data_IF_595458592714
#
_entry.id   IF_595458592714
#
_cell.length_a   1.000
_cell.length_b   1.000
_cell.length_c   1.000
_cell.angle_alpha   90.00
_cell.angle_beta   90.00
_cell.angle_gamma   90.00
#
_symmetry.space_group_name_H-M   'P 1'
#
loop_
_entity.id
_entity.type
_entity.pdbx_description
1 polymer ?
#
# COMPACT_ATOMS: atom_id res chain seq x y z
N UNK A 1 -7.89 -23.30 46.54
CA UNK A 1 -7.43 -22.59 44.59
C UNK A 1 -7.33 -24.41 44.11
N UNK A 2 -8.55 -24.51 43.22
CA UNK A 2 -8.92 -26.12 42.64
C UNK A 2 -7.58 -25.76 41.47
N UNK A 3 -6.60 -27.14 41.41
CA UNK A 3 -5.70 -27.31 40.00
C UNK A 3 -6.59 -27.66 39.02
N UNK A 4 -8.01 -28.17 38.92
CA UNK A 4 -8.55 -27.75 37.79
C UNK A 4 -8.55 -26.75 37.04
N UNK A 5 -8.82 -25.47 38.07
CA UNK A 5 -9.48 -24.07 37.80
C UNK A 5 -7.60 -23.73 36.80
N UNK A 6 -6.99 -23.76 37.11
CA UNK A 6 -5.16 -23.34 36.52
C UNK A 6 -5.01 -24.24 35.13
N UNK A 7 -5.51 -25.31 35.01
CA UNK A 7 -5.38 -26.33 33.78
C UNK A 7 -6.35 -25.77 32.96
N UNK A 8 -7.71 -25.56 33.24
CA UNK A 8 -8.81 -24.68 32.64
C UNK A 8 -8.35 -23.28 31.64
N UNK A 9 -7.62 -22.31 33.16
CA UNK A 9 -7.03 -21.02 32.27
C UNK A 9 -6.17 -21.57 31.05
N UNK A 10 -5.36 -22.14 31.49
CA UNK A 10 -4.21 -22.49 30.83
C UNK A 10 -4.22 -22.80 29.87
N UNK A 11 -5.26 -23.83 29.14
CA UNK A 11 -5.97 -24.51 27.97
C UNK A 11 -6.98 -23.57 27.04
N UNK A 12 -7.55 -22.46 28.03
CA UNK A 12 -8.38 -21.46 27.66
C UNK A 12 -7.35 -20.43 26.70
N UNK A 13 -6.35 -20.02 27.39
CA UNK A 13 -5.30 -19.16 27.20
C UNK A 13 -4.56 -19.64 25.75
N UNK A 14 -4.28 -20.97 25.95
CA UNK A 14 -3.62 -21.79 24.53
C UNK A 14 -4.12 -21.91 23.48
N UNK A 15 -5.77 -22.10 23.64
CA UNK A 15 -6.80 -21.72 22.65
C UNK A 15 -7.25 -20.32 21.96
N UNK A 16 -6.98 -19.51 22.53
CA UNK A 16 -7.82 -17.86 22.65
C UNK A 16 -5.60 -17.35 21.59
N UNK A 17 -4.95 -18.00 21.90
CA UNK A 17 -3.49 -17.88 21.52
C UNK A 17 -2.94 -18.21 19.71
N UNK A 18 -4.19 -19.80 19.71
CA UNK A 18 -3.68 -19.94 18.49
C UNK A 18 -4.77 -19.99 17.78
N UNK A 19 -6.32 -19.72 18.25
CA UNK A 19 -7.24 -18.86 17.22
C UNK A 19 -6.68 -17.61 16.99
N UNK A 20 -5.80 -16.18 17.52
CA UNK A 20 -5.44 -15.29 17.61
C UNK A 20 -4.45 -15.27 16.32
N UNK A 21 -3.17 -16.22 16.52
CA UNK A 21 -2.56 -16.29 15.12
C UNK A 21 -3.18 -17.03 14.38
N UNK A 22 -4.17 -18.06 13.76
CA UNK A 22 -4.83 -18.63 12.95
C UNK A 22 -5.27 -17.69 12.69
N UNK A 23 -6.54 -16.85 12.86
CA UNK A 23 -7.18 -15.46 12.40
C UNK A 23 -5.92 -14.25 11.98
N UNK A 24 -4.67 -14.12 12.15
CA UNK A 24 -3.58 -13.56 11.62
C UNK A 24 -3.34 -14.18 10.68
N UNK A 25 -3.32 -15.55 10.84
CA UNK A 25 -2.19 -16.20 9.15
C UNK A 25 -3.50 -16.22 8.18
N UNK A 26 -4.54 -16.26 8.31
CA UNK A 26 -5.61 -16.25 7.43
C UNK A 26 -5.67 -14.55 6.84
N UNK A 27 -6.08 -13.38 7.61
CA UNK A 27 -5.78 -12.31 7.38
C UNK A 27 -4.95 -11.84 6.66
N UNK A 28 -3.33 -12.17 6.98
CA UNK A 28 -2.15 -12.02 5.86
C UNK A 28 -1.87 -12.44 4.59
N UNK A 29 -2.63 -14.09 4.23
CA UNK A 29 -2.99 -14.60 3.35
C UNK A 29 -3.96 -13.86 2.43
N UNK A 30 -5.07 -12.85 3.06
CA UNK A 30 -6.00 -12.40 2.69
C UNK A 30 -5.52 -11.19 1.79
N UNK A 31 -4.91 -10.08 2.78
CA UNK A 31 -4.09 -9.32 2.01
C UNK A 31 -2.83 -9.10 1.40
N UNK A 32 -2.50 -10.14 1.55
CA UNK A 32 -0.71 -10.68 0.72
C UNK A 32 -1.39 -10.26 -1.06
N UNK A 33 -2.48 -11.26 -1.49
CA UNK A 33 -3.01 -11.08 -2.83
C UNK A 33 -3.24 -10.06 -3.10
N UNK A 34 -3.81 -8.75 -2.08
CA UNK A 34 -3.70 -6.99 -2.39
C UNK A 34 -2.50 -6.95 -2.83
N UNK A 35 -1.42 -6.90 -2.06
CA UNK A 35 -0.17 -6.37 -1.63
C UNK A 35 0.38 -6.75 -3.01
N UNK A 36 0.68 -8.23 -3.32
CA UNK A 36 1.31 -8.58 -4.94
C UNK A 36 0.57 -8.24 -5.84
N UNK A 37 -0.89 -8.00 -6.28
CA UNK A 37 -1.02 -7.06 -6.98
C UNK A 37 -0.27 -5.87 -6.99
N UNK A 38 -0.72 -5.06 -5.68
CA UNK A 38 0.17 -3.87 -6.20
C UNK A 38 1.96 -3.60 -6.95
N UNK A 39 2.30 -4.46 -5.96
CA UNK A 39 3.60 -5.16 -6.60
C UNK A 39 3.53 -5.41 -7.87
N UNK A 40 2.99 -6.35 -8.52
CA UNK A 40 2.75 -6.68 -9.67
C UNK A 40 2.51 -5.55 -10.66
N UNK A 41 1.74 -4.82 -10.97
CA UNK A 41 1.87 -3.17 -11.19
C UNK A 41 2.64 -2.53 -11.33
N UNK A 42 4.15 -2.55 -10.66
CA UNK A 42 4.66 -1.29 -10.37
C UNK A 42 6.02 -2.33 -10.92
N UNK A 43 5.84 -3.56 -11.54
CA UNK A 43 6.95 -3.67 -12.58
C UNK A 43 6.48 -4.40 -13.61
N UNK A 44 5.54 -3.48 -13.96
CA UNK A 44 4.92 -3.30 -15.78
C UNK A 44 6.28 -3.11 -16.01
N UNK A 45 6.65 -3.80 -17.20
CA UNK A 45 7.58 -2.72 -18.01
C UNK A 45 6.81 -1.40 -18.86
N UNK A 46 5.60 -1.23 -19.10
CA UNK A 46 5.58 -0.44 -20.05
C UNK A 46 5.76 1.07 -19.14
N UNK A 47 5.39 1.14 -17.75
CA UNK A 47 5.63 2.26 -17.00
C UNK A 47 7.10 2.68 -17.27
N UNK A 48 8.32 2.28 -17.15
CA UNK A 48 9.81 2.71 -17.40
C UNK A 48 10.04 2.53 -18.89
N UNK A 49 9.55 2.34 -19.73
CA UNK A 49 9.67 2.53 -21.23
C UNK A 49 9.67 3.58 -21.88
N UNK A 50 9.20 4.71 -21.18
CA UNK A 50 9.08 5.99 -21.50
C UNK A 50 9.56 7.27 -20.56
N UNK A 51 10.78 6.39 -19.34
CA UNK A 51 11.17 7.19 -18.32
C UNK A 51 12.22 7.31 -18.35
N UNK A 52 13.30 6.91 -19.74
CA UNK A 52 14.56 6.90 -20.05
C UNK A 52 15.69 6.81 -18.58
N UNK A 53 14.99 5.86 -17.99
CA UNK A 53 15.86 5.56 -16.18
C UNK A 53 16.12 4.22 -15.98
N UNK A 54 16.96 3.84 -15.11
CA UNK A 54 17.02 2.11 -14.55
C UNK A 54 15.76 2.06 -13.53
N UNK A 55 15.22 0.92 -13.53
CA UNK A 55 14.47 0.46 -12.71
C UNK A 55 15.06 0.72 -11.01
N UNK A 56 14.93 1.34 -10.21
CA UNK A 56 15.36 1.20 -8.89
C UNK A 56 14.19 0.87 -8.19
N UNK A 57 14.57 1.15 -6.70
CA UNK A 57 13.98 0.65 -5.62
C UNK A 57 13.17 2.32 -5.29
N UNK A 58 14.20 3.02 -5.27
CA UNK A 58 12.56 4.25 -5.03
C UNK A 58 11.87 4.41 -5.60
N UNK A 59 11.61 4.58 -7.30
CA UNK A 59 11.00 4.66 -8.17
C UNK A 59 9.61 4.08 -8.26
N UNK A 60 9.99 2.21 -7.57
CA UNK A 60 9.03 0.87 -7.30
C UNK A 60 8.42 1.46 -6.48
N UNK A 61 9.00 2.14 -5.40
CA UNK A 61 8.29 2.48 -3.96
C UNK A 61 7.35 3.42 -4.47
N UNK A 62 7.84 4.86 -5.21
CA UNK A 62 6.83 6.07 -5.12
C UNK A 62 5.70 5.48 -6.29
N UNK A 63 5.86 4.58 -7.68
CA UNK A 63 5.12 3.67 -8.11
C UNK A 63 3.72 3.18 -7.15
N UNK A 64 4.35 2.61 -6.59
CA UNK A 64 3.62 1.02 -5.31
C UNK A 64 2.86 2.21 -4.77
N UNK A 65 3.00 3.54 -3.97
CA UNK A 65 2.72 4.36 -3.48
C UNK A 65 1.58 5.06 -3.74
N UNK A 66 1.45 5.20 -5.19
CA UNK A 66 0.49 5.93 -6.08
C UNK A 66 0.03 4.60 -6.38
N UNK A 67 -0.14 3.92 -6.98
CA UNK A 67 -0.99 2.88 -7.02
C UNK A 67 -2.40 2.36 -6.00
N UNK A 68 -1.27 2.29 -4.69
CA UNK A 68 -2.18 2.28 -3.45
C UNK A 68 -3.15 3.51 -3.06
N UNK A 69 -2.62 4.51 -3.15
CA UNK A 69 -3.26 5.75 -3.20
C UNK A 69 -4.80 6.17 -3.97
N UNK A 70 -4.70 5.57 -5.24
CA UNK A 70 -5.72 4.97 -6.27
C UNK A 70 -6.88 4.18 -5.43
N UNK A 71 -6.16 2.90 -4.89
CA UNK A 71 -6.55 1.86 -4.79
C UNK A 71 -7.54 2.31 -3.63
N UNK A 72 -6.96 2.84 -2.81
CA UNK A 72 -8.16 3.59 -1.18
C UNK A 72 -8.87 4.65 -1.92
N UNK A 73 -8.80 5.62 -2.41
CA UNK A 73 -9.88 6.08 -3.17
C UNK A 73 -11.16 5.58 -3.65
N UNK A 74 -10.67 4.66 -4.22
CA UNK A 74 -11.88 3.60 -5.32
C UNK A 74 -12.67 3.01 -4.10
N UNK A 75 -12.12 2.13 -3.11
CA UNK A 75 -12.55 1.94 -2.04
C UNK A 75 -12.85 1.91 -0.87
N UNK A 76 -12.82 3.21 -0.67
CA UNK A 76 -13.04 4.68 0.70
C UNK A 76 -14.86 4.42 0.19
N UNK A 77 -14.98 3.53 1.04
CA UNK A 77 -16.88 3.46 1.93
C UNK A 77 -17.07 3.14 3.41
N UNK A 78 -18.25 3.96 3.89
CA UNK A 78 -18.28 3.62 5.05
C UNK A 78 -17.83 2.16 5.29
N UNK A 79 -18.37 1.16 4.55
CA UNK A 79 -18.60 -0.25 5.14
C UNK A 79 -17.03 -1.10 4.98
N UNK A 80 -16.69 -0.31 4.19
CA UNK A 80 -15.13 -1.28 3.55
C UNK A 80 -14.00 -0.14 4.83
N UNK A 81 -14.23 0.56 6.11
CA UNK A 81 -13.14 1.43 6.78
C UNK A 81 -12.20 0.68 7.38
N UNK A 82 -12.73 -0.25 7.91
CA UNK A 82 -11.73 -1.10 8.96
C UNK A 82 -10.76 -2.20 7.98
N UNK A 83 -11.66 -2.89 7.28
CA UNK A 83 -10.94 -3.56 5.76
C UNK A 83 -9.65 -2.38 5.00
N UNK A 84 -10.37 -1.48 5.09
CA UNK A 84 -9.13 -0.75 4.32
C UNK A 84 -7.85 0.15 5.25
N UNK A 85 -8.21 -0.14 6.48
CA UNK A 85 -7.03 0.10 7.87
C UNK A 85 -6.53 -1.19 7.86
N UNK A 86 -6.83 -2.30 7.79
CA UNK A 86 -6.30 -3.59 7.84
C UNK A 86 -5.17 -3.92 6.58
N UNK A 87 -5.87 -3.70 5.63
CA UNK A 87 -4.75 -3.45 4.10
C UNK A 87 -3.70 -2.04 4.12
N UNK A 88 -4.39 -1.63 4.86
CA UNK A 88 -2.95 -0.19 4.96
C UNK A 88 -2.07 -0.68 6.25
N UNK A 89 -2.24 -0.98 6.85
CA UNK A 89 -1.62 -1.74 8.01
C UNK A 89 -0.42 -2.75 7.48
N UNK A 90 -1.03 -3.71 6.62
CA UNK A 90 -0.18 -4.87 6.24
C UNK A 90 0.75 -4.56 4.92
N UNK A 91 0.23 -3.52 4.31
CA UNK A 91 0.76 -3.06 3.19
C UNK A 91 1.99 -2.57 3.64
N UNK A 92 2.14 -1.45 4.74
CA UNK A 92 2.80 -0.82 5.51
C UNK A 92 3.98 -1.80 6.00
N UNK A 93 3.68 -2.62 6.92
CA UNK A 93 4.04 -4.04 7.78
C UNK A 93 5.34 -4.26 6.29
N UNK A 94 4.79 -4.62 5.24
CA UNK A 94 5.77 -5.49 4.02
C UNK A 94 6.59 -4.50 3.50
N UNK A 95 6.41 -2.97 3.71
CA UNK A 95 7.36 -2.06 3.45
C UNK A 95 8.48 -2.13 4.06
N UNK A 96 7.97 -1.67 5.25
CA UNK A 96 9.10 -2.00 6.69
C UNK A 96 10.13 -3.49 6.39
N UNK A 97 9.66 -4.71 6.47
CA UNK A 97 9.92 -6.02 6.36
C UNK A 97 11.17 -6.08 4.87
N UNK A 98 10.66 -5.24 3.15
CA UNK A 98 11.35 -5.14 2.63
C UNK A 98 12.67 -4.22 2.72
N UNK A 99 12.44 -3.36 3.74
CA UNK A 99 13.45 -2.01 3.97
C UNK A 99 14.67 -3.23 5.03
N UNK A 100 14.28 -3.67 5.27
CA UNK A 100 15.13 -4.03 6.42
C UNK A 100 15.78 -5.19 5.48
N UNK A 101 15.21 -6.02 5.10
CA UNK A 101 15.53 -6.79 3.99
C UNK A 101 17.11 -5.99 2.95
N UNK A 102 17.09 -5.16 2.73
CA UNK A 102 18.07 -4.12 2.02
C UNK A 102 19.06 -4.19 2.96
N UNK A 103 19.28 -4.15 3.94
CA UNK A 103 20.14 -3.80 4.81
C UNK A 103 20.20 -2.89 5.92
N UNK A 104 19.51 -2.10 5.87
CA UNK A 104 18.98 -0.36 6.94
C UNK A 104 19.12 -1.17 8.24
N UNK A 105 19.83 -0.23 9.18
CA UNK A 105 19.67 -0.17 10.50
C UNK A 105 18.89 1.04 10.96
N UNK A 106 17.54 0.18 12.34
CA UNK A 106 16.61 0.43 13.00
C UNK A 106 16.39 2.10 13.18
N UNK A 107 17.41 2.68 13.12
CA UNK A 107 17.10 4.07 13.22
C UNK A 107 16.74 4.61 11.88
N UNK A 108 17.67 4.19 10.84
CA UNK A 108 17.25 5.10 9.59
C UNK A 108 15.81 4.00 9.19
N UNK A 109 15.50 2.79 8.90
CA UNK A 109 13.97 2.17 9.30
C UNK A 109 12.98 3.17 9.76
N UNK A 110 12.90 3.52 11.12
CA UNK A 110 11.88 4.65 11.30
C UNK A 110 11.81 5.99 10.32
N UNK A 111 12.77 6.18 10.32
CA UNK A 111 13.21 7.49 9.69
C UNK A 111 12.47 7.71 8.21
N UNK A 112 12.66 6.73 7.46
CA UNK A 112 12.27 6.41 6.10
C UNK A 112 11.47 5.80 6.03
N UNK A 113 10.25 5.29 7.09
CA UNK A 113 9.04 4.86 7.07
C UNK A 113 8.25 5.78 7.42
N UNK A 114 8.90 6.65 8.24
CA UNK A 114 8.25 7.93 8.73
C UNK A 114 7.85 8.82 7.41
N UNK A 115 8.94 9.07 6.99
CA UNK A 115 9.03 10.23 5.48
C UNK A 115 8.20 9.02 4.24
N UNK A 116 8.18 8.02 4.42
CA UNK A 116 7.18 7.59 3.24
C UNK A 116 5.89 7.31 3.26
N UNK A 117 5.28 6.99 4.81
CA UNK A 117 4.13 7.55 5.40
C UNK A 117 3.19 8.91 4.99
N UNK A 118 4.44 9.87 5.48
CA UNK A 118 3.99 11.37 5.30
C UNK A 118 3.85 11.42 3.66
N UNK A 119 4.54 11.02 2.88
CA UNK A 119 4.53 11.14 0.90
C UNK A 119 3.17 10.28 0.89
N UNK A 120 2.60 8.94 1.09
CA UNK A 120 1.43 8.58 1.20
C UNK A 120 0.62 9.00 1.15
N UNK A 121 0.58 10.01 2.51
CA UNK A 121 -0.35 10.46 2.82
C UNK A 121 -1.12 12.08 2.28
N UNK A 122 0.34 12.69 1.77
CA UNK A 122 0.17 13.75 0.78
C UNK A 122 -0.32 13.29 -0.79
N UNK A 123 0.03 11.75 -0.80
CA UNK A 123 -0.60 11.34 -2.19
C UNK A 123 -2.17 11.05 -2.37
N UNK A 124 -2.59 10.67 -1.39
CA UNK A 124 -4.24 10.38 -0.89
C UNK A 124 -4.52 11.44 -0.48
N UNK A 125 -4.15 12.25 0.05
CA UNK A 125 -5.04 13.83 -0.18
C UNK A 125 -5.40 14.34 -1.64
N UNK A 126 -4.35 14.36 -2.72
CA UNK A 126 -3.79 15.00 -3.66
C UNK A 126 -5.34 14.21 -4.66
N UNK A 127 -5.12 12.72 -4.35
CA UNK A 127 -5.56 12.00 -5.24
C UNK A 127 -7.57 12.03 -5.12
N UNK A 128 -7.39 12.25 -3.85
CA UNK A 128 -8.99 12.18 -3.06
C UNK A 128 -9.96 13.22 -4.00
N UNK A 129 -9.93 13.77 -4.70
CA UNK A 129 -10.41 14.46 -5.79
C UNK A 129 -10.39 14.42 -6.73
N UNK A 130 -9.25 13.66 -6.98
CA UNK A 130 -9.32 12.96 -8.72
C UNK A 130 -9.55 13.74 -9.79
N UNK A 131 -11.14 12.87 -9.54
CA UNK A 131 -11.95 13.16 -10.54
C UNK A 131 -12.58 14.56 -11.06
N UNK A 132 -12.50 15.14 -10.34
CA UNK A 132 -13.24 16.92 -10.29
C UNK A 132 -11.91 17.71 -10.83
N UNK A 133 -10.76 16.93 -10.77
CA UNK A 133 -9.64 17.76 -11.70
C UNK A 133 -9.70 17.66 -12.91
N UNK A 134 -9.27 18.70 -13.61
CA UNK A 134 -9.08 18.61 -15.38
C UNK A 134 -7.37 18.03 -15.49
N UNK A 135 -7.26 17.96 -16.89
CA UNK A 135 -5.94 17.61 -16.89
C UNK A 135 -4.59 18.19 -16.84
N UNK A 136 -4.63 19.71 -16.42
CA UNK A 136 -3.63 20.56 -16.15
C UNK A 136 -3.24 20.13 -14.68
N UNK A 137 -4.59 20.46 -14.17
CA UNK A 137 -4.52 20.21 -12.56
C UNK A 137 -3.91 18.78 -11.99
N UNK A 138 -4.29 17.55 -13.12
CA UNK A 138 -3.16 16.60 -12.70
C UNK A 138 -2.21 16.43 -12.42
N UNK A 139 -1.90 16.63 -13.87
CA UNK A 139 -0.13 17.18 -14.26
C UNK A 139 0.66 17.46 -13.25
N UNK A 140 -0.23 19.02 -13.11
CA UNK A 140 0.62 20.01 -11.71
C UNK A 140 0.87 19.04 -10.07
N UNK A 141 -0.20 18.00 -9.99
CA UNK A 141 -0.27 17.10 -8.92
C UNK A 141 0.91 15.86 -9.20
N UNK A 142 0.48 15.39 -10.06
CA UNK A 142 1.83 14.47 -10.36
C UNK A 142 3.11 14.93 -11.10
N UNK A 143 3.39 15.90 -11.15
CA UNK A 143 4.68 16.38 -11.20
C UNK A 143 5.28 16.66 -9.62
N UNK A 144 4.46 16.82 -8.97
CA UNK A 144 5.21 17.63 -7.19
C UNK A 144 5.86 15.41 -6.65
N UNK A 145 5.03 14.60 -7.22
CA UNK A 145 5.41 13.02 -6.66
C UNK A 145 6.46 12.82 -7.69
N UNK A 146 6.51 12.97 -8.74
CA UNK A 146 7.65 12.43 -9.76
C UNK A 146 8.29 13.43 -10.44
N UNK A 147 8.90 14.28 -9.89
CA UNK A 147 9.41 15.56 -10.09
C UNK A 147 10.94 14.40 -11.35
N UNK A 148 11.46 13.70 -10.47
CA UNK A 148 12.88 12.81 -11.62
C UNK A 148 12.14 12.01 -12.55
N UNK A 149 11.08 12.02 -12.99
CA UNK A 149 9.70 10.72 -13.80
C UNK A 149 10.27 11.91 -15.06
N UNK A 150 10.58 11.47 -16.15
CA UNK A 150 10.84 12.29 -17.58
C UNK A 150 9.45 12.24 -18.34
N UNK A 151 8.77 11.10 -18.43
CA UNK A 151 7.42 11.21 -19.17
C UNK A 151 6.29 11.01 -18.35
N UNK A 152 6.43 12.41 -17.66
CA UNK A 152 4.75 12.67 -16.67
C UNK A 152 3.10 12.68 -17.31
N UNK A 153 2.95 12.98 -18.57
CA UNK A 153 1.84 12.89 -19.06
C UNK A 153 1.32 11.11 -19.50
N UNK A 154 2.42 10.09 -19.93
CA UNK A 154 2.27 8.79 -20.27
C UNK A 154 2.11 8.34 -19.04
N UNK A 155 2.56 8.80 -17.56
CA UNK A 155 2.04 7.90 -16.67
C UNK A 155 0.74 8.26 -16.07
N UNK A 156 0.40 9.57 -16.54
CA UNK A 156 -0.38 10.17 -16.11
C UNK A 156 -1.89 9.42 -16.84
N UNK A 157 -1.67 9.26 -18.11
CA UNK A 157 -2.76 8.63 -18.95
C UNK A 157 -3.11 7.05 -18.37
N UNK A 158 -1.71 6.58 -18.04
CA UNK A 158 -1.55 5.15 -17.62
C UNK A 158 -2.47 5.09 -16.24
N UNK A 159 -2.16 5.79 -15.49
CA UNK A 159 -2.68 6.16 -14.09
C UNK A 159 -4.41 6.33 -14.29
N UNK A 160 -5.11 7.26 -14.99
CA UNK A 160 -6.15 7.48 -15.41
C UNK A 160 -6.79 6.12 -15.86
N UNK A 161 -6.21 5.36 -16.80
CA UNK A 161 -6.69 3.86 -17.30
C UNK A 161 -7.08 3.07 -16.23
N UNK A 162 -5.68 3.10 -14.62
CA UNK A 162 -6.15 2.35 -13.20
C UNK A 162 -7.12 2.72 -12.44
N UNK A 163 -7.49 4.12 -12.88
CA UNK A 163 -8.48 4.80 -11.84
C UNK A 163 -9.87 4.32 -12.26
N UNK A 164 -10.16 3.88 -13.51
CA UNK A 164 -11.02 3.58 -14.82
C UNK A 164 -11.07 2.32 -14.08
N UNK A 165 -10.56 1.57 -14.30
CA UNK A 165 -10.47 -0.29 -14.24
C UNK A 165 -10.42 -0.35 -12.59
N UNK A 166 -10.28 0.33 -11.68
CA UNK A 166 -10.54 0.04 -10.55
C UNK A 166 -11.74 0.64 -10.12
N UNK A 167 -12.42 1.76 -10.51
CA UNK A 167 -14.08 2.48 -10.46
C UNK A 167 -15.16 1.20 -10.58
N UNK A 168 -14.77 0.39 -11.37
CA UNK A 168 -15.67 -0.92 -12.14
C UNK A 168 -15.23 -2.13 -11.42
N UNK A 169 -14.48 -2.18 -9.85
CA UNK A 169 -14.29 -3.19 -9.00
C UNK A 169 -14.99 -3.03 -8.15
N UNK A 170 -15.70 -4.21 -7.70
CA UNK A 170 -15.65 -4.16 -5.94
C UNK A 170 -15.11 -4.39 -4.99
N UNK A 171 -14.92 -5.17 -3.91
CA UNK A 171 -13.74 -5.26 -2.77
C UNK A 171 -14.54 -6.35 -2.31
#
# INVERSE_FOLDING_TARGET
PCFLSTLLNEQFATINENRIIYNILIMDKKYLNIYNNLINYTRNKDLYKSLNREDNFSDRLTLFLLHFSFFLKNFKNVKNKTVLQEIYDFNFRQLELSIREIGYGDQSINKKMKDYINLFHSMVSEIHFWDNLNRQEKLTKFSVFLIDFGNIEHLLDYFEKFNENLSKKTL
#
